data_IF_988588060191
#
_entry.id   IF_988588060191
#
_cell.length_a   1.000
_cell.length_b   1.000
_cell.length_c   1.000
_cell.angle_alpha   90.00
_cell.angle_beta   90.00
_cell.angle_gamma   90.00
#
_symmetry.space_group_name_H-M   'P 1'
#
loop_
_entity.id
_entity.type
_entity.pdbx_description
1 polymer ?
#
# COMPACT_ATOMS: atom_id res chain seq x y z
N UNK A 1 -94.17 -25.25 -30.42
CA UNK A 1 -94.36 -26.04 -31.86
C UNK A 1 -92.40 -25.45 -32.24
N UNK A 2 -91.61 -26.51 -31.89
CA UNK A 2 -91.59 -27.96 -32.87
C UNK A 2 -91.13 -27.53 -33.95
N UNK A 3 -89.91 -28.04 -34.15
CA UNK A 3 -89.03 -29.43 -34.53
C UNK A 3 -88.30 -28.73 -36.23
N UNK A 4 -87.20 -29.47 -36.81
CA UNK A 4 -86.09 -30.71 -36.44
C UNK A 4 -84.98 -30.53 -37.26
N UNK A 5 -83.90 -30.71 -36.92
CA UNK A 5 -83.21 -32.33 -37.23
C UNK A 5 -82.25 -32.93 -36.61
N UNK A 6 -82.47 -34.21 -35.67
CA UNK A 6 -82.07 -35.75 -36.19
C UNK A 6 -80.70 -35.09 -36.81
N UNK A 7 -79.90 -36.66 -36.39
CA UNK A 7 -79.80 -37.45 -35.45
C UNK A 7 -78.46 -38.38 -35.47
N UNK A 8 -77.43 -38.94 -34.85
CA UNK A 8 -76.54 -40.43 -35.03
C UNK A 8 -74.95 -39.52 -34.85
N UNK A 9 -74.01 -40.20 -34.31
CA UNK A 9 -73.98 -41.43 -33.20
C UNK A 9 -72.62 -41.57 -32.94
N UNK A 10 -72.26 -41.72 -31.47
CA UNK A 10 -71.57 -42.79 -30.67
C UNK A 10 -71.60 -44.02 -30.68
N UNK A 11 -70.83 -44.72 -29.01
CA UNK A 11 -70.33 -44.82 -28.73
C UNK A 11 -69.15 -45.65 -28.56
N UNK A 12 -68.27 -46.11 -27.89
CA UNK A 12 -67.28 -46.89 -27.05
C UNK A 12 -65.80 -46.16 -26.65
N UNK A 13 -65.43 -46.59 -25.31
CA UNK A 13 -65.69 -47.21 -24.16
C UNK A 13 -64.73 -47.13 -22.83
N UNK A 14 -65.09 -46.53 -21.78
CA UNK A 14 -64.78 -46.74 -20.58
C UNK A 14 -63.01 -46.43 -19.72
N UNK A 15 -62.26 -45.56 -18.91
CA UNK A 15 -62.11 -46.00 -17.58
C UNK A 15 -61.00 -46.49 -17.43
N UNK A 16 -60.36 -46.01 -16.65
CA UNK A 16 -60.05 -45.25 -15.45
C UNK A 16 -58.34 -45.04 -14.70
N UNK A 17 -58.09 -43.89 -14.00
CA UNK A 17 -57.00 -44.22 -13.26
C UNK A 17 -56.16 -45.18 -12.72
N UNK A 18 -54.74 -45.16 -13.03
CA UNK A 18 -53.95 -45.77 -11.92
C UNK A 18 -52.56 -44.68 -11.96
N UNK A 19 -51.72 -44.12 -10.80
CA UNK A 19 -50.60 -43.96 -10.27
C UNK A 19 -49.35 -44.90 -10.88
N UNK A 20 -48.62 -44.86 -10.84
CA UNK A 20 -47.04 -45.15 -10.52
C UNK A 20 -46.02 -44.99 -11.40
N UNK A 21 -44.89 -44.40 -10.53
CA UNK A 21 -43.38 -43.97 -10.88
C UNK A 21 -42.73 -44.74 -11.34
N UNK A 22 -42.18 -44.51 -12.65
CA UNK A 22 -40.25 -45.00 -12.54
C UNK A 22 -39.19 -44.84 -12.43
N UNK A 23 -37.80 -45.22 -12.50
CA UNK A 23 -37.10 -44.35 -10.94
C UNK A 23 -36.03 -44.28 -11.94
N UNK A 24 -34.70 -44.09 -11.06
CA UNK A 24 -33.81 -43.04 -10.76
C UNK A 24 -32.70 -43.48 -11.48
N UNK A 25 -31.95 -42.29 -12.07
CA UNK A 25 -30.27 -42.07 -12.34
C UNK A 25 -29.94 -41.44 -13.46
N UNK A 26 -28.94 -40.19 -13.52
CA UNK A 26 -27.81 -39.89 -12.49
C UNK A 26 -27.34 -38.48 -12.16
N UNK A 27 -27.39 -37.83 -11.70
CA UNK A 27 -26.66 -36.65 -11.40
C UNK A 27 -25.32 -37.12 -11.73
N UNK A 28 -24.71 -35.96 -12.28
CA UNK A 28 -23.23 -35.73 -12.66
C UNK A 28 -23.45 -34.02 -13.02
N UNK A 29 -22.42 -33.63 -11.65
CA UNK A 29 -22.18 -31.87 -12.09
C UNK A 29 -20.66 -31.88 -12.09
N UNK A 30 -20.52 -31.61 -13.87
CA UNK A 30 -19.27 -31.13 -14.07
C UNK A 30 -19.48 -30.87 -15.31
N UNK A 31 -19.24 -29.58 -15.62
CA UNK A 31 -19.44 -29.04 -17.36
C UNK A 31 -18.68 -28.06 -17.89
N UNK A 32 -17.37 -28.30 -17.20
CA UNK A 32 -16.19 -27.41 -17.62
C UNK A 32 -15.87 -27.52 -18.66
N UNK A 33 -15.92 -26.27 -19.71
CA UNK A 33 -15.66 -26.18 -20.89
C UNK A 33 -13.90 -25.66 -20.55
N UNK A 34 -13.34 -26.01 -21.50
CA UNK A 34 -12.22 -26.13 -21.63
C UNK A 34 -11.37 -24.26 -21.55
N UNK A 35 -11.77 -23.46 -21.30
CA UNK A 35 -11.82 -22.25 -21.37
C UNK A 35 -12.50 -21.42 -19.95
N UNK A 36 -12.65 -22.17 -19.02
CA UNK A 36 -12.85 -21.91 -17.61
C UNK A 36 -11.48 -21.50 -16.96
N UNK A 37 -11.31 -19.89 -16.94
CA UNK A 37 -10.36 -19.42 -16.17
C UNK A 37 -10.73 -19.79 -14.92
N UNK A 38 -9.92 -20.10 -13.87
CA UNK A 38 -9.91 -20.18 -12.45
C UNK A 38 -10.24 -18.93 -12.10
N UNK A 39 -11.19 -18.55 -11.10
CA UNK A 39 -11.97 -17.13 -10.63
C UNK A 39 -10.68 -16.96 -9.81
N UNK A 40 -9.94 -15.58 -10.17
CA UNK A 40 -9.13 -14.77 -9.15
C UNK A 40 -9.38 -15.12 -7.65
N UNK A 41 -8.29 -15.13 -7.10
CA UNK A 41 -8.32 -15.29 -5.88
C UNK A 41 -9.43 -13.90 -5.28
N UNK A 42 -10.40 -14.46 -4.34
CA UNK A 42 -11.26 -13.21 -3.72
C UNK A 42 -10.53 -11.77 -3.35
N UNK A 43 -10.86 -10.65 -3.71
CA UNK A 43 -10.03 -9.68 -3.26
C UNK A 43 -10.82 -9.59 -1.51
N UNK A 44 -9.63 -9.03 -1.02
CA UNK A 44 -9.93 -9.24 0.48
C UNK A 44 -10.88 -8.09 1.52
N UNK A 45 -11.13 -7.00 0.29
CA UNK A 45 -12.38 -6.47 0.77
C UNK A 45 -13.36 -6.40 -0.32
N UNK A 46 -14.71 -6.85 -0.28
CA UNK A 46 -16.31 -7.40 -1.33
C UNK A 46 -16.34 -5.80 -1.42
N UNK A 47 -16.09 -5.13 -2.48
CA UNK A 47 -17.33 -4.50 -3.42
C UNK A 47 -18.50 -5.45 -4.09
N UNK A 48 -19.67 -4.51 -3.88
CA UNK A 48 -21.05 -5.12 -4.51
C UNK A 48 -20.76 -5.26 -6.17
N UNK A 49 -20.55 -6.20 -6.69
CA UNK A 49 -20.23 -6.43 -7.95
C UNK A 49 -21.32 -5.75 -9.00
N UNK A 50 -22.55 -5.20 -8.16
CA UNK A 50 -23.64 -4.91 -9.14
C UNK A 50 -22.91 -3.34 -9.78
N UNK A 51 -22.10 -2.70 -8.73
CA UNK A 51 -21.46 -1.69 -9.45
C UNK A 51 -20.33 -1.24 -9.91
N UNK A 52 -20.03 -2.48 -10.06
CA UNK A 52 -18.77 -2.80 -10.58
C UNK A 52 -18.54 -2.72 -12.00
N UNK A 53 -18.42 -1.71 -12.87
CA UNK A 53 -18.59 -1.48 -13.84
C UNK A 53 -17.34 -0.19 -13.98
N UNK A 54 -15.97 -0.58 -13.81
CA UNK A 54 -14.74 -0.04 -13.02
C UNK A 54 -14.09 0.70 -14.57
N UNK A 55 -13.58 1.34 -14.83
CA UNK A 55 -12.83 2.24 -15.62
C UNK A 55 -11.84 1.93 -15.16
N UNK A 56 -11.28 0.82 -16.00
CA UNK A 56 -9.58 -0.04 -15.07
C UNK A 56 -8.55 0.90 -15.65
N UNK A 57 -8.08 2.03 -14.87
CA UNK A 57 -6.93 3.01 -15.81
C UNK A 57 -5.58 1.88 -15.88
N UNK A 58 -4.97 2.57 -16.90
CA UNK A 58 -3.95 2.11 -16.75
C UNK A 58 -2.86 1.95 -15.69
N UNK A 59 -1.79 0.52 -15.83
CA UNK A 59 -1.08 0.72 -14.63
C UNK A 59 0.66 1.15 -15.03
N UNK A 60 1.39 1.74 -14.17
CA UNK A 60 2.53 2.26 -15.12
C UNK A 60 3.38 2.75 -14.26
N UNK A 61 2.58 3.91 -13.26
CA UNK A 61 3.53 4.60 -12.05
C UNK A 61 3.77 3.53 -11.35
N UNK A 62 3.06 2.71 -11.00
CA UNK A 62 3.72 1.06 -9.47
C UNK A 62 4.93 0.88 -10.41
N UNK A 63 4.76 -0.14 -11.53
CA UNK A 63 5.44 -0.32 -12.16
C UNK A 63 6.61 -0.06 -12.22
N UNK A 64 6.88 1.22 -12.83
CA UNK A 64 7.36 1.98 -12.91
C UNK A 64 8.87 2.42 -11.83
N UNK A 65 8.15 3.18 -10.73
CA UNK A 65 8.20 2.82 -9.19
C UNK A 65 9.20 1.70 -8.91
N UNK A 66 8.73 0.33 -8.88
CA UNK A 66 9.29 -0.78 -8.20
C UNK A 66 10.83 -0.81 -9.54
N UNK A 67 10.83 -0.77 -10.67
CA UNK A 67 11.81 -0.91 -11.72
C UNK A 67 13.20 0.17 -10.95
N UNK A 68 12.55 1.65 -10.70
CA UNK A 68 13.41 2.50 -10.50
C UNK A 68 14.35 2.31 -9.26
N UNK A 69 13.44 1.67 -8.05
CA UNK A 69 14.27 1.10 -6.80
C UNK A 69 14.72 -0.35 -6.96
N UNK A 70 14.33 -1.26 -7.93
CA UNK A 70 15.71 -2.26 -8.04
C UNK A 70 16.55 -1.56 -8.67
N UNK A 71 16.76 -0.54 -9.64
CA UNK A 71 17.90 -0.06 -10.66
C UNK A 71 18.60 1.07 -9.59
N UNK A 72 17.83 1.67 -8.65
CA UNK A 72 18.92 2.42 -7.67
C UNK A 72 19.48 1.45 -6.89
N UNK A 73 18.97 0.38 -5.89
CA UNK A 73 19.77 -0.91 -5.17
C UNK A 73 20.69 -1.04 -5.51
N UNK A 74 20.43 -1.61 -7.44
CA UNK A 74 21.82 -2.81 -7.97
C UNK A 74 23.00 -1.23 -7.98
N UNK A 75 22.92 0.01 -8.63
CA UNK A 75 23.62 1.34 -8.97
C UNK A 75 24.36 1.28 -7.42
N UNK A 76 23.52 1.34 -6.15
CA UNK A 76 24.22 1.44 -4.84
C UNK A 76 24.48 0.33 -4.73
N UNK A 77 24.85 -1.11 -4.59
CA UNK A 77 25.53 -2.30 -4.46
C UNK A 77 26.81 -2.30 -5.61
N UNK A 78 26.39 -1.81 -6.84
CA UNK A 78 27.95 -1.52 -7.55
C UNK A 78 28.89 -0.54 -7.07
N UNK A 79 28.71 0.85 -6.38
CA UNK A 79 29.19 1.01 -6.11
C UNK A 79 29.79 0.77 -4.54
N UNK A 80 28.78 -0.02 -3.85
CA UNK A 80 29.47 -0.26 -2.23
C UNK A 80 30.68 -0.89 -2.54
N UNK A 81 30.91 -2.22 -3.62
CA UNK A 81 31.79 -2.76 -4.19
C UNK A 81 32.40 -3.53 -2.95
N UNK A 82 31.89 -4.36 -1.82
CA UNK A 82 32.42 -4.85 -0.63
C UNK A 82 33.73 -5.56 -1.41
N UNK A 83 34.10 -6.35 -2.19
CA UNK A 83 35.30 -7.38 -2.31
C UNK A 83 36.67 -6.00 -2.51
N UNK A 84 36.32 -5.23 -3.15
CA UNK A 84 37.49 -3.96 -3.25
C UNK A 84 37.71 -2.70 -2.13
N UNK A 85 36.30 -3.07 -1.32
CA UNK A 85 36.30 -1.32 -0.43
C UNK A 85 35.98 -2.19 1.16
N UNK A 86 35.65 -3.23 1.33
CA UNK A 86 35.45 -4.25 2.70
C UNK A 86 36.28 -5.13 3.08
N UNK A 87 37.28 -5.51 3.84
CA UNK A 87 38.34 -6.20 4.23
C UNK A 87 37.92 -7.75 3.40
N UNK A 88 39.29 -8.18 2.26
CA UNK A 88 39.29 -9.04 1.53
C UNK A 88 38.49 -10.42 2.08
N UNK A 89 37.88 -10.69 3.33
CA UNK A 89 37.51 -11.98 3.53
C UNK A 89 36.20 -12.81 3.47
N UNK A 90 35.34 -11.27 3.92
CA UNK A 90 33.99 -11.65 4.96
C UNK A 90 32.65 -11.34 3.62
N UNK A 91 32.80 -10.81 2.76
CA UNK A 91 31.76 -10.42 1.54
C UNK A 91 30.69 -11.64 1.64
N UNK A 92 29.44 -11.38 1.46
CA UNK A 92 28.40 -12.71 1.02
C UNK A 92 28.06 -12.68 -0.44
N UNK A 93 28.21 -13.80 -1.02
CA UNK A 93 27.85 -14.04 -2.58
C UNK A 93 29.19 -13.65 -3.47
N UNK A 94 30.41 -13.89 -2.61
CA UNK A 94 31.58 -13.03 -3.53
C UNK A 94 32.09 -13.74 -4.65
N UNK A 95 31.89 -15.17 -4.52
CA UNK A 95 32.21 -16.12 -5.29
C UNK A 95 31.12 -16.01 -7.08
N UNK A 96 30.26 -15.56 -6.96
CA UNK A 96 28.62 -15.22 -7.47
C UNK A 96 28.21 -13.57 -8.38
N UNK A 97 28.24 -12.96 -7.16
CA UNK A 97 27.97 -11.45 -7.22
C UNK A 97 29.57 -10.98 -7.88
N UNK A 98 29.97 -11.16 -7.18
CA UNK A 98 31.68 -10.33 -7.77
C UNK A 98 31.75 -8.75 -7.21
N UNK A 99 31.86 -8.09 -8.18
CA UNK A 99 31.13 -6.72 -7.61
C UNK A 99 29.89 -6.23 -6.56
N UNK A 100 29.07 -7.13 -6.85
CA UNK A 100 27.50 -7.02 -6.67
C UNK A 100 27.44 -7.68 -4.95
N UNK A 101 28.60 -8.05 -4.35
CA UNK A 101 28.41 -8.85 -3.26
C UNK A 101 27.87 -7.52 -1.92
N UNK A 102 27.16 -8.50 -0.69
CA UNK A 102 26.90 -7.75 -0.38
C UNK A 102 27.50 -7.69 1.18
N UNK A 103 27.50 -6.55 1.98
CA UNK A 103 28.67 -6.88 3.21
C UNK A 103 28.41 -7.91 4.23
N UNK A 104 29.38 -8.25 5.08
CA UNK A 104 29.21 -9.48 5.75
C UNK A 104 27.85 -9.12 7.04
N UNK A 105 26.97 -10.51 6.76
CA UNK A 105 26.11 -10.37 7.57
C UNK A 105 25.71 -10.02 9.16
N UNK A 106 27.18 -9.84 9.95
CA UNK A 106 27.34 -9.21 11.23
C UNK A 106 26.88 -7.16 10.78
N UNK A 107 27.36 -6.89 9.98
CA UNK A 107 27.68 -5.54 9.54
C UNK A 107 26.15 -5.94 9.09
N UNK A 108 25.43 -6.65 8.02
CA UNK A 108 24.43 -5.89 7.23
C UNK A 108 23.61 -7.63 7.13
N UNK A 109 22.46 -7.75 8.28
CA UNK A 109 21.47 -9.19 7.88
C UNK A 109 20.45 -8.89 6.60
N UNK A 110 20.37 -8.12 6.14
CA UNK A 110 19.63 -7.71 5.15
C UNK A 110 19.74 -7.85 3.82
N UNK A 111 20.94 -8.54 3.85
CA UNK A 111 21.72 -8.96 2.90
C UNK A 111 22.21 -7.49 1.98
N UNK A 112 22.80 -6.49 2.04
CA UNK A 112 23.06 -5.30 1.62
C UNK A 112 23.80 -4.81 1.53
N UNK A 113 24.26 -3.30 1.23
CA UNK A 113 25.83 -2.42 1.43
C UNK A 113 25.92 -2.10 2.74
N UNK A 114 27.09 -1.37 2.58
CA UNK A 114 27.03 -1.18 4.63
C UNK A 114 26.90 0.73 4.57
N UNK A 115 26.35 1.16 5.71
CA UNK A 115 25.74 2.17 5.95
C UNK A 115 26.28 3.49 5.46
N UNK A 116 27.78 3.27 5.65
CA UNK A 116 28.94 4.45 4.73
C UNK A 116 28.51 5.09 3.08
N UNK A 117 28.15 3.63 2.62
CA UNK A 117 27.55 3.89 1.03
C UNK A 117 26.14 4.61 0.93
N UNK A 118 25.18 3.54 2.12
CA UNK A 118 23.90 4.71 2.03
C UNK A 118 23.89 5.86 2.31
N UNK A 119 24.59 6.29 3.04
CA UNK A 119 24.65 7.60 3.32
C UNK A 119 25.05 8.64 2.29
N UNK A 120 26.05 8.33 1.70
CA UNK A 120 27.28 9.01 -0.08
C UNK A 120 25.90 8.70 -0.28
N UNK A 121 24.88 8.01 -1.05
CA UNK A 121 24.02 7.63 -1.70
C UNK A 121 22.92 8.52 -1.83
N UNK A 122 22.63 9.28 -0.69
CA UNK A 122 20.93 9.72 -0.21
C UNK A 122 20.54 9.39 1.18
N UNK A 123 21.19 8.31 1.92
CA UNK A 123 20.19 8.14 3.06
C UNK A 123 19.63 9.10 3.70
N UNK A 124 18.58 9.56 4.76
CA UNK A 124 17.98 10.51 5.25
C UNK A 124 18.94 10.09 6.88
N UNK A 125 19.40 10.86 6.83
CA UNK A 125 20.81 11.27 7.91
C UNK A 125 20.82 12.50 8.65
N UNK A 126 20.61 12.95 9.89
CA UNK A 126 19.88 14.23 10.72
C UNK A 126 20.95 14.85 10.22
N UNK A 127 22.32 15.37 10.61
CA UNK A 127 23.54 15.98 10.32
C UNK A 127 23.66 15.87 8.87
N UNK A 128 23.43 15.92 7.85
CA UNK A 128 23.54 15.87 6.54
C UNK A 128 22.31 16.85 5.92
N UNK A 129 20.82 16.49 6.62
CA UNK A 129 19.98 17.50 6.30
C UNK A 129 19.89 18.59 7.08
N UNK A 130 20.06 18.85 7.91
CA UNK A 130 20.37 20.32 9.01
C UNK A 130 21.71 21.25 9.14
N UNK A 131 22.80 21.02 9.36
CA UNK A 131 23.80 21.28 9.07
C UNK A 131 24.56 21.56 7.78
N UNK A 132 24.65 20.35 6.87
CA UNK A 132 25.05 20.01 5.68
C UNK A 132 24.34 20.83 4.44
N UNK A 133 22.85 21.00 4.88
CA UNK A 133 22.08 21.34 3.61
C UNK A 133 21.18 20.51 2.43
N UNK A 134 21.22 19.17 2.82
CA UNK A 134 21.32 18.30 1.98
C UNK A 134 19.45 17.67 2.27
N UNK A 135 18.83 19.01 1.82
CA UNK A 135 17.61 18.90 1.73
C UNK A 135 16.52 17.48 1.07
N UNK A 136 17.53 17.36 -0.16
CA UNK A 136 17.55 16.45 -0.82
C UNK A 136 17.39 15.15 -0.21
N UNK A 137 17.44 14.97 1.07
CA UNK A 137 17.70 13.55 1.26
C UNK A 137 16.60 12.99 1.95
N UNK A 138 15.89 14.12 2.24
CA UNK A 138 14.06 13.50 2.49
C UNK A 138 13.54 12.84 1.50
N UNK A 139 13.87 13.17 0.10
CA UNK A 139 13.18 12.21 -1.15
C UNK A 139 13.69 11.58 -1.34
N UNK A 140 15.01 11.55 -1.63
CA UNK A 140 16.03 10.30 -2.12
C UNK A 140 16.38 8.79 -1.07
N UNK A 141 16.33 9.56 -0.10
CA UNK A 141 16.02 8.12 0.86
C UNK A 141 14.75 7.18 0.71
N UNK A 142 13.80 7.31 0.26
CA UNK A 142 12.89 6.27 -0.31
C UNK A 142 13.05 5.73 -1.51
N UNK A 143 14.21 6.09 -1.87
CA UNK A 143 14.49 5.16 -3.44
C UNK A 143 15.60 4.45 -2.81
N UNK A 144 16.00 4.48 -1.67
CA UNK A 144 17.38 3.72 -1.13
C UNK A 144 17.18 2.17 -0.51
N UNK A 145 17.25 1.06 -0.58
CA UNK A 145 17.15 0.31 0.48
C UNK A 145 18.12 -0.44 1.41
N UNK A 146 18.00 -0.72 2.40
CA UNK A 146 19.12 -1.31 3.31
C UNK A 146 19.62 -2.89 2.95
N UNK A 147 18.66 -3.33 1.81
CA UNK A 147 19.20 -4.84 1.45
C UNK A 147 18.12 -5.20 0.68
N UNK A 148 18.69 -6.51 0.07
CA UNK A 148 17.92 -7.08 -0.71
C UNK A 148 16.64 -8.07 -0.08
N UNK A 149 16.31 -7.94 1.00
CA UNK A 149 14.95 -9.14 1.71
C UNK A 149 14.11 -7.37 1.60
N UNK A 150 14.73 -6.33 2.25
CA UNK A 150 14.12 -5.43 2.43
C UNK A 150 13.10 -4.56 1.10
N UNK A 151 14.17 -5.04 0.41
CA UNK A 151 13.71 -4.27 -1.42
C UNK A 151 12.32 -5.23 -1.33
N UNK A 152 13.05 -6.66 -1.37
CA UNK A 152 11.98 -7.64 -2.18
C UNK A 152 10.45 -7.65 -1.25
N UNK A 153 10.42 -6.96 0.11
CA UNK A 153 9.21 -6.77 0.96
C UNK A 153 8.87 -5.48 0.58
N UNK A 154 9.29 -4.48 0.26
CA UNK A 154 8.68 -3.30 -0.15
C UNK A 154 8.16 -3.32 -1.63
N UNK A 155 8.66 -4.02 -2.29
CA UNK A 155 8.29 -4.18 -4.00
C UNK A 155 7.06 -4.65 -3.92
N UNK A 156 7.38 -6.24 -3.31
CA UNK A 156 5.97 -6.89 -2.98
C UNK A 156 4.69 -6.15 -3.13
N UNK A 157 4.67 -5.47 -1.48
CA UNK A 157 3.72 -4.93 -1.42
C UNK A 157 3.37 -3.86 -1.79
N UNK A 158 4.12 -3.07 -2.32
CA UNK A 158 4.03 -2.13 -3.27
C UNK A 158 2.93 -2.40 -4.64
N UNK A 159 4.01 -3.42 -5.40
CA UNK A 159 2.71 -4.53 -6.41
C UNK A 159 1.31 -4.69 -6.20
N UNK A 160 1.06 -5.38 -4.35
CA UNK A 160 0.06 -6.14 -4.29
C UNK A 160 -0.67 -4.65 -3.87
N UNK A 161 -0.29 -3.31 -3.27
CA UNK A 161 -1.17 -1.82 -2.57
C UNK A 161 -1.35 -1.42 -3.77
N UNK A 162 -0.39 -0.65 -4.57
CA UNK A 162 0.04 0.23 -5.59
C UNK A 162 -0.83 -0.23 -7.06
N UNK A 163 -0.90 -1.50 -7.34
CA UNK A 163 -1.45 -1.35 -8.93
C UNK A 163 -2.83 -1.61 -8.05
N UNK A 164 -3.63 -1.98 -7.64
CA UNK A 164 -4.88 -2.08 -6.69
C UNK A 164 -5.28 -0.52 -6.91
N UNK A 165 -4.59 0.01 -6.14
CA UNK A 165 -5.20 1.42 -5.97
C UNK A 165 -5.03 2.67 -7.43
N UNK A 166 -3.84 2.40 -8.23
CA UNK A 166 -3.66 2.53 -9.16
C UNK A 166 -4.74 2.51 -10.40
N UNK A 167 -4.96 1.25 -10.63
CA UNK A 167 -6.17 1.01 -10.99
C UNK A 167 -7.87 1.76 -10.67
N UNK A 168 -7.74 1.91 -9.80
CA UNK A 168 -9.07 2.23 -8.87
C UNK A 168 -9.19 3.60 -9.08
N UNK A 169 -7.96 4.53 -9.11
CA UNK A 169 -7.81 5.86 -8.70
C UNK A 169 -7.26 6.80 -9.57
N UNK A 170 -6.19 6.12 -10.50
CA UNK A 170 -5.07 6.57 -11.75
C UNK A 170 -4.11 7.09 -11.01
N UNK A 171 -3.12 6.80 -11.91
CA UNK A 171 -1.80 6.51 -12.00
C UNK A 171 -1.44 8.47 -11.12
N UNK A 172 -1.89 9.12 -11.55
CA UNK A 172 -1.66 10.81 -10.88
C UNK A 172 -1.57 10.59 -9.43
N UNK A 173 -2.91 10.23 -8.77
CA UNK A 173 -3.39 10.17 -7.80
C UNK A 173 -2.30 9.85 -6.57
N UNK A 174 -2.40 8.23 -7.05
CA UNK A 174 -1.43 6.88 -6.37
C UNK A 174 0.16 7.67 -6.46
N UNK A 175 0.39 8.34 -7.71
CA UNK A 175 2.27 8.95 -7.70
C UNK A 175 2.10 9.94 -6.57
N UNK A 176 1.21 10.92 -6.51
CA UNK A 176 1.13 11.76 -5.91
C UNK A 176 1.43 11.32 -3.86
N UNK A 177 0.33 10.81 -3.72
CA UNK A 177 0.29 9.78 -2.62
C UNK A 177 1.76 9.37 -2.24
N UNK A 178 1.84 8.37 -3.24
CA UNK A 178 3.36 8.14 -3.08
C UNK A 178 4.77 8.58 -2.77
N UNK A 179 4.50 9.93 -3.30
CA UNK A 179 5.81 10.84 -3.01
C UNK A 179 5.74 11.64 -1.90
N UNK A 180 4.66 12.17 -2.10
CA UNK A 180 3.98 13.51 -0.86
C UNK A 180 4.23 12.37 0.59
N UNK A 181 3.39 11.41 0.64
CA UNK A 181 3.90 10.05 1.77
C UNK A 181 5.60 10.12 2.14
N UNK A 182 5.97 9.72 1.35
CA UNK A 182 7.63 9.53 1.43
C UNK A 182 8.35 10.41 1.86
N UNK A 183 7.98 11.83 1.26
CA UNK A 183 8.40 12.87 1.94
C UNK A 183 8.31 13.32 3.64
N UNK A 184 6.65 13.18 3.89
CA UNK A 184 6.21 13.35 5.29
C UNK A 184 7.10 12.40 6.48
N UNK A 185 6.97 11.32 5.69
CA UNK A 185 7.65 10.17 6.67
C UNK A 185 9.01 10.40 6.77
N UNK A 186 9.87 11.28 5.74
CA UNK A 186 10.83 11.46 5.75
C UNK A 186 11.26 12.92 6.90
N UNK A 187 10.32 13.66 6.78
CA UNK A 187 10.46 15.17 7.82
C UNK A 187 10.15 14.76 8.69
N UNK A 188 8.83 13.79 9.45
CA UNK A 188 8.62 13.03 10.35
C UNK A 188 10.11 12.38 11.10
N UNK A 189 10.84 11.53 10.28
CA UNK A 189 11.84 10.63 10.83
C UNK A 189 12.87 11.42 11.19
N UNK A 190 13.52 12.45 10.48
CA UNK A 190 14.69 13.06 10.56
C UNK A 190 14.56 13.76 11.87
N UNK A 191 13.19 14.39 12.46
CA UNK A 191 12.99 14.65 13.99
C UNK A 191 13.29 13.98 14.80
N UNK A 192 13.65 12.41 14.71
CA UNK A 192 13.45 11.59 15.48
C UNK A 192 14.77 10.23 15.14
N UNK A 193 14.95 10.78 14.54
CA UNK A 193 16.64 9.14 14.45
C UNK A 193 17.27 9.80 15.26
N UNK A 194 18.61 8.64 15.39
CA UNK A 194 19.85 8.89 15.98
C UNK A 194 20.49 9.62 15.42
N UNK A 195 21.37 10.57 15.74
CA UNK A 195 22.55 11.59 15.28
C UNK A 195 23.43 10.99 14.45
N UNK A 196 23.92 9.80 14.70
CA UNK A 196 24.46 9.29 13.91
C UNK A 196 23.85 7.86 13.16
N UNK A 197 22.62 7.60 13.53
CA UNK A 197 21.74 6.79 12.43
C UNK A 197 21.77 7.32 10.50
N UNK A 198 21.13 6.55 10.06
CA UNK A 198 20.78 6.77 9.07
C UNK A 198 19.39 6.04 8.61
N UNK A 199 18.25 6.47 7.53
CA UNK A 199 16.80 5.43 7.23
C UNK A 199 17.04 5.49 5.89
N UNK A 200 16.88 4.37 5.36
CA UNK A 200 16.36 3.76 4.19
C UNK A 200 15.19 3.71 3.67
N UNK A 201 14.14 3.29 2.35
CA UNK A 201 13.10 3.04 1.95
C UNK A 201 12.36 3.20 2.09
N UNK A 202 11.42 2.60 1.00
CA UNK A 202 9.81 3.53 -0.01
C UNK A 202 9.08 2.94 1.02
N UNK A 203 9.02 2.28 2.57
CA UNK A 203 7.91 1.87 3.61
C UNK A 203 7.18 3.53 4.01
N UNK A 204 7.93 4.09 4.69
CA UNK A 204 6.98 5.08 4.65
C UNK A 204 5.99 5.69 3.72
N UNK A 205 6.44 5.60 2.34
CA UNK A 205 5.30 5.91 1.03
C UNK A 205 4.32 5.30 1.11
N UNK A 206 4.51 3.87 1.50
CA UNK A 206 3.20 2.21 1.53
C UNK A 206 2.32 3.01 2.54
N UNK A 207 3.39 2.94 3.80
CA UNK A 207 2.41 3.97 4.74
C UNK A 207 1.51 4.28 4.86
N UNK A 208 2.06 5.20 3.41
CA UNK A 208 1.00 6.77 2.94
C UNK A 208 -0.14 6.01 2.15
N UNK A 209 0.36 5.44 1.52
CA UNK A 209 -0.94 4.14 0.37
C UNK A 209 -1.90 3.31 1.32
N UNK A 210 -1.39 3.08 2.38
CA UNK A 210 -2.30 2.29 3.60
C UNK A 210 -3.20 3.46 4.11
N UNK A 211 -2.51 4.59 4.66
CA UNK A 211 -3.31 5.66 5.09
C UNK A 211 -4.39 6.71 4.12
N UNK A 212 -4.52 6.36 2.78
CA UNK A 212 -4.76 6.83 1.59
C UNK A 212 -6.22 5.94 1.70
N UNK A 213 -5.76 4.43 1.83
CA UNK A 213 -7.14 4.04 1.46
C UNK A 213 -7.92 3.78 2.41
N UNK A 214 -7.16 3.81 3.87
CA UNK A 214 -8.38 3.95 5.41
C UNK A 214 -8.86 5.30 5.18
N UNK A 215 -8.47 6.28 4.50
CA UNK A 215 -9.08 7.60 4.80
C UNK A 215 -10.40 7.79 3.05
N UNK A 216 -10.17 6.71 2.16
CA UNK A 216 -10.87 6.63 1.22
C UNK A 216 -12.05 5.60 1.43
N UNK A 217 -11.86 4.01 2.83
CA UNK A 217 -12.84 3.80 3.10
C UNK A 217 -13.42 4.74 4.29
N UNK A 218 -13.47 5.69 4.77
CA UNK A 218 -13.71 6.59 5.86
C UNK A 218 -15.03 7.37 4.91
N UNK A 219 -14.50 8.02 3.89
CA UNK A 219 -14.97 8.71 2.73
C UNK A 219 -16.04 7.91 2.19
N UNK A 220 -16.27 6.66 2.00
CA UNK A 220 -17.02 6.06 0.94
C UNK A 220 -17.38 4.75 1.50
N UNK A 221 -17.90 5.38 3.26
CA UNK A 221 -18.45 3.76 3.94
C UNK A 221 -19.38 3.53 3.65
N UNK A 222 -20.60 4.09 2.71
CA UNK A 222 -21.75 3.08 2.35
C UNK A 222 -21.61 2.51 1.33
N UNK A 223 -20.34 1.99 0.75
CA UNK A 223 -20.32 1.18 -0.80
C UNK A 223 -19.79 -0.22 0.08
N UNK A 224 -19.22 -0.19 0.94
CA UNK A 224 -18.64 -1.76 1.11
C UNK A 224 -19.07 -2.41 2.02
N UNK A 225 -19.76 -3.86 1.91
CA UNK A 225 -20.50 -4.61 2.16
C UNK A 225 -20.15 -5.12 3.70
N UNK A 226 -18.80 -4.94 3.56
CA UNK A 226 -18.24 -5.37 4.92
C UNK A 226 -17.11 -4.21 5.74
N UNK A 227 -17.62 -3.39 5.76
CA UNK A 227 -17.06 -2.21 6.05
C UNK A 227 -16.13 -2.37 7.47
N UNK A 228 -16.71 -2.99 8.30
CA UNK A 228 -15.92 -2.61 9.65
C UNK A 228 -14.76 -4.06 9.84
N UNK A 229 -15.02 -5.12 9.00
CA UNK A 229 -13.92 -5.92 8.70
C UNK A 229 -12.62 -5.34 8.13
N UNK A 230 -13.22 -4.55 7.05
CA UNK A 230 -12.46 -4.15 5.64
C UNK A 230 -11.31 -3.24 6.77
N UNK A 231 -11.99 -2.28 8.04
CA UNK A 231 -11.48 -0.78 8.20
C UNK A 231 -10.52 -1.82 9.43
N UNK A 232 -11.00 -3.09 10.38
CA UNK A 232 -10.33 -3.81 11.04
C UNK A 232 -8.90 -3.99 10.64
N UNK A 233 -8.96 -5.05 9.30
CA UNK A 233 -7.74 -5.77 8.59
C UNK A 233 -6.94 -4.74 8.52
N UNK A 234 -7.41 -2.93 7.20
CA UNK A 234 -6.36 -2.53 7.28
C UNK A 234 -5.28 -1.51 8.72
N UNK A 235 -6.43 -1.72 9.85
CA UNK A 235 -5.73 -1.31 10.91
C UNK A 235 -4.73 -2.34 11.38
N UNK A 236 -5.06 -3.37 11.68
CA UNK A 236 -4.05 -4.64 12.18
C UNK A 236 -3.08 -4.87 11.41
N UNK A 237 -3.38 -4.42 10.01
CA UNK A 237 -1.91 -4.74 8.79
C UNK A 237 -0.83 -3.56 9.47
N UNK A 238 -2.01 -1.91 9.24
CA UNK A 238 -0.65 -1.44 9.98
C UNK A 238 -0.05 -1.61 11.14
N UNK A 239 -0.49 -2.18 12.09
CA UNK A 239 -0.60 -2.31 13.48
C UNK A 239 0.46 -3.33 13.70
N UNK A 240 0.38 -4.45 12.83
CA UNK A 240 1.29 -5.14 12.87
C UNK A 240 2.28 -4.99 12.00
N UNK A 241 2.63 -4.13 10.94
CA UNK A 241 3.70 -3.38 10.28
C UNK A 241 4.77 -2.78 11.34
N UNK A 242 4.17 -2.29 11.86
CA UNK A 242 4.56 -0.81 13.12
C UNK A 242 4.99 -1.60 14.40
N UNK A 243 4.42 -2.82 14.62
CA UNK A 243 5.16 -3.63 15.64
C UNK A 243 6.50 -4.37 15.34
N UNK A 244 6.15 -4.93 14.24
CA UNK A 244 7.71 -5.11 13.03
C UNK A 244 8.79 -4.28 13.35
N UNK A 245 8.12 -2.98 12.72
CA UNK A 245 9.16 -2.05 12.97
C UNK A 245 9.71 -1.49 14.51
N UNK A 246 9.75 -2.03 15.24
CA UNK A 246 10.47 -2.12 16.70
C UNK A 246 11.46 -3.07 16.64
N UNK A 247 11.33 -3.48 15.28
CA UNK A 247 13.11 -4.79 15.21
C UNK A 247 13.80 -3.30 14.90
N UNK A 248 14.68 -3.58 15.16
CA UNK A 248 16.47 -2.82 15.01
C UNK A 248 16.54 -2.52 13.61
N UNK A 249 17.03 -1.11 13.04
CA UNK A 249 16.96 -0.78 11.73
C UNK A 249 15.27 -0.37 10.68
N UNK A 250 14.55 -0.70 11.81
CA UNK A 250 12.80 -0.35 11.11
C UNK A 250 12.91 1.18 11.74
N UNK A 251 12.00 2.43 10.67
CA UNK A 251 11.89 3.52 11.25
C UNK A 251 10.46 3.63 11.27
N UNK A 252 9.94 3.87 12.45
CA UNK A 252 8.37 3.39 12.73
C UNK A 252 8.54 5.33 12.35
N UNK A 253 8.79 6.19 12.89
CA UNK A 253 8.49 7.58 12.07
C UNK A 253 8.26 7.68 11.30
N UNK A 254 9.17 7.62 10.30
CA UNK A 254 8.91 7.24 8.94
C UNK A 254 7.41 6.61 8.18
N UNK A 255 7.17 5.68 9.00
CA UNK A 255 6.19 5.17 9.12
C UNK A 255 4.44 5.58 9.19
N UNK A 256 4.50 6.47 10.84
CA UNK A 256 3.78 6.93 11.20
C UNK A 256 3.61 8.41 10.20
N UNK A 257 5.06 9.39 10.23
CA UNK A 257 4.50 10.56 9.47
C UNK A 257 4.07 10.42 7.77
N UNK A 258 4.62 8.71 7.63
CA UNK A 258 4.17 8.78 5.91
C UNK A 258 2.13 8.05 6.24
N UNK A 259 2.15 7.18 6.73
CA UNK A 259 0.95 6.98 7.16
C UNK A 259 -0.09 8.53 7.24
N UNK A 260 0.14 9.32 8.02
CA UNK A 260 -0.44 10.45 8.84
C UNK A 260 -0.57 11.24 7.31
N UNK A 261 0.34 11.73 6.56
CA UNK A 261 0.12 12.25 5.28
C UNK A 261 -0.57 11.74 3.98
N UNK A 262 -0.48 10.30 3.88
CA UNK A 262 -1.16 9.49 3.00
C UNK A 262 -2.76 9.59 3.48
N UNK A 263 -3.04 9.56 4.89
CA UNK A 263 -4.09 9.46 5.59
C UNK A 263 -4.97 11.04 5.15
N UNK A 264 -4.30 12.11 5.78
CA UNK A 264 -5.03 13.31 4.73
C UNK A 264 -4.83 13.89 3.17
N UNK A 265 -4.22 12.91 2.79
CA UNK A 265 -4.00 13.14 1.30
C UNK A 265 -5.34 12.57 0.88
N UNK A 266 -5.85 11.33 1.08
CA UNK A 266 -6.29 10.66 0.45
C UNK A 266 -7.96 11.29 0.69
N UNK A 267 -8.41 12.00 1.92
CA UNK A 267 -9.46 12.88 1.92
C UNK A 267 -9.62 13.99 0.88
N UNK A 268 -8.25 14.99 0.42
CA UNK A 268 -7.78 15.51 -0.53
C UNK A 268 -8.16 14.76 -2.37
N UNK A 269 -7.51 13.58 -2.39
CA UNK A 269 -7.03 13.18 -3.65
C UNK A 269 -8.26 11.80 -3.78
N UNK A 270 -8.56 10.93 -2.99
CA UNK A 270 -9.32 10.09 -3.37
C UNK A 270 -11.02 9.96 -3.14
N UNK A 271 -11.23 11.38 -2.65
CA UNK A 271 -12.53 11.47 -2.53
C UNK A 271 -13.70 11.19 -3.66
N UNK A 272 -13.46 10.55 -4.82
CA UNK A 272 -14.10 9.94 -5.78
C UNK A 272 -13.98 8.21 -6.14
N UNK A 273 -15.08 7.57 -5.87
CA UNK A 273 -15.48 6.43 -6.63
C UNK A 273 -16.62 6.75 -7.02
N UNK A 274 -16.72 7.44 -8.21
CA UNK A 274 -18.31 7.75 -8.94
C UNK A 274 -18.83 6.71 -9.93
N UNK A 275 -18.96 5.81 -9.52
CA UNK A 275 -19.74 4.40 -10.07
C UNK A 275 -20.47 5.81 -11.02
N UNK A 276 -19.96 5.08 -12.28
CA UNK A 276 -20.32 6.03 -13.80
C UNK A 276 -21.84 5.84 -13.51
N UNK A 277 -23.02 6.34 -13.86
CA UNK A 277 -24.43 7.00 -14.17
C UNK A 277 -24.52 8.23 -14.92
N UNK A 278 -25.13 8.33 -16.38
CA UNK A 278 -25.19 9.26 -16.62
C UNK A 278 -24.62 10.99 -16.99
N UNK A 279 -23.84 10.72 -18.25
CA UNK A 279 -24.03 11.95 -18.57
C UNK A 279 -25.08 12.48 -19.15
N UNK A 280 -26.07 12.57 -18.32
CA UNK A 280 -27.39 13.17 -18.70
C UNK A 280 -27.80 13.52 -17.42
N UNK A 281 -27.40 14.28 -16.55
CA UNK A 281 -28.61 15.61 -16.15
C UNK A 281 -27.85 16.92 -15.80
N UNK A 282 -28.57 17.55 -16.82
CA UNK A 282 -27.65 19.35 -16.20
C UNK A 282 -28.75 19.44 -14.77
N UNK A 283 -27.52 19.91 -13.54
CA UNK A 283 -27.92 21.03 -13.03
C UNK A 283 -26.83 21.00 -12.04
N UNK A 284 -26.57 22.25 -11.73
CA UNK A 284 -25.25 22.58 -10.85
C UNK A 284 -25.55 22.36 -9.38
N UNK A 285 -25.56 21.04 -8.38
CA UNK A 285 -25.53 20.42 -7.43
C UNK A 285 -23.73 20.44 -7.31
N UNK A 286 -23.82 20.93 -5.91
CA UNK A 286 -22.53 20.52 -5.76
C UNK A 286 -21.71 18.85 -5.70
N UNK A 287 -20.98 18.64 -6.39
CA UNK A 287 -20.29 17.32 -6.53
C UNK A 287 -19.75 16.64 -5.11
N UNK A 288 -19.51 17.40 -4.47
CA UNK A 288 -19.37 17.09 -2.97
C UNK A 288 -20.48 16.91 -1.87
N UNK A 289 -20.75 16.43 -0.80
CA UNK A 289 -21.20 16.54 0.42
C UNK A 289 -20.67 17.37 1.44
N UNK A 290 -21.22 18.25 1.82
CA UNK A 290 -20.91 19.24 2.96
C UNK A 290 -19.76 18.43 4.10
N UNK A 291 -19.97 16.94 3.98
CA UNK A 291 -19.12 16.15 4.98
C UNK A 291 -17.98 16.42 4.35
N UNK A 292 -17.64 15.46 2.81
CA UNK A 292 -16.17 15.45 2.55
C UNK A 292 -15.56 17.43 2.14
N UNK A 293 -16.54 18.19 1.81
CA UNK A 293 -15.78 19.90 1.48
C UNK A 293 -15.21 19.75 3.43
N UNK A 294 -15.66 19.84 4.33
CA UNK A 294 -15.33 19.84 5.29
C UNK A 294 -13.80 18.98 5.84
N UNK A 295 -14.19 17.56 5.57
CA UNK A 295 -12.48 17.03 5.31
C UNK A 295 -12.00 17.08 4.56
N UNK A 296 -11.91 17.58 3.28
CA UNK A 296 -11.41 17.98 2.46
C UNK A 296 -10.46 19.40 2.85
N UNK A 297 -11.24 20.49 3.39
CA UNK A 297 -10.68 21.54 3.72
C UNK A 297 -9.95 21.84 5.06
N UNK A 298 -10.25 21.05 5.88
CA UNK A 298 -9.69 20.48 7.45
C UNK A 298 -7.89 19.76 6.70
N UNK A 299 -7.86 18.40 6.06
CA UNK A 299 -7.02 17.87 5.81
C UNK A 299 -6.04 18.70 4.97
N UNK A 300 -6.20 19.81 3.92
CA UNK A 300 -5.38 20.98 3.32
C UNK A 300 -5.04 21.82 4.36
N UNK A 301 -5.65 21.87 5.21
CA UNK A 301 -5.16 22.71 6.10
C UNK A 301 -3.95 22.12 7.46
N UNK A 302 -4.62 20.98 7.74
CA UNK A 302 -3.64 20.35 8.31
C UNK A 302 -2.24 19.58 7.74
N UNK A 303 -2.34 19.56 6.03
CA UNK A 303 -1.22 19.11 5.31
C UNK A 303 0.27 20.39 5.46
N UNK A 304 -0.79 21.63 5.47
CA UNK A 304 0.29 22.83 4.97
C UNK A 304 0.95 23.06 6.22
N UNK A 305 -0.51 23.21 7.53
CA UNK A 305 0.57 23.49 8.88
C UNK A 305 1.59 22.26 9.44
N UNK A 306 1.35 21.28 9.44
CA UNK A 306 1.77 20.08 9.57
C UNK A 306 3.35 19.96 8.78
N UNK A 307 3.40 19.93 7.46
CA UNK A 307 4.38 20.45 6.70
C UNK A 307 5.62 21.27 7.73
N UNK A 308 4.83 22.79 7.31
CA UNK A 308 5.40 23.73 7.90
C UNK A 308 6.20 23.78 9.51
N UNK A 309 5.23 23.06 10.12
CA UNK A 309 5.70 22.86 11.37
C UNK A 309 7.20 21.81 11.52
N UNK A 310 7.10 20.68 10.38
CA UNK A 310 8.00 19.82 10.39
C UNK A 310 9.19 20.45 9.66
N UNK A 311 9.00 21.11 8.69
CA UNK A 311 9.96 21.83 7.86
C UNK A 311 10.95 22.47 8.53
N UNK A 312 9.95 23.45 9.42
CA UNK A 312 10.76 24.48 10.03
C UNK A 312 11.62 23.73 11.48
N UNK A 313 10.63 22.65 12.49
CA UNK A 313 11.44 22.38 13.32
C UNK A 313 12.85 21.30 13.00
N UNK A 314 12.66 20.78 11.36
CA UNK A 314 13.94 20.12 10.86
C UNK A 314 14.97 21.28 10.78
N UNK A 315 15.24 21.71 10.40
CA UNK A 315 16.11 22.96 9.81
C UNK A 315 16.09 24.00 10.87
N UNK A 316 15.45 23.66 12.13
CA UNK A 316 16.14 24.73 13.61
C UNK A 316 17.14 23.58 14.52
N UNK A 317 16.68 22.45 13.86
CA UNK A 317 17.52 21.34 14.25
C UNK A 317 16.96 20.83 15.16
N UNK A 318 15.54 20.83 15.53
CA UNK A 318 15.20 20.60 16.93
C UNK A 318 15.34 18.79 16.81
N UNK A 319 15.53 18.49 18.44
CA UNK A 319 15.55 16.94 18.70
C UNK A 319 14.01 16.38 19.34
N UNK A 320 13.55 16.08 18.31
CA UNK A 320 12.42 15.17 18.94
C UNK A 320 12.27 13.79 19.96
N UNK A 321 13.14 13.53 20.41
CA UNK A 321 13.51 12.26 21.75
C UNK A 321 13.94 13.41 22.49
N UNK A 322 14.67 15.03 22.24
CA UNK A 322 14.66 15.64 23.53
C UNK A 322 13.57 15.92 24.31
N UNK A 323 12.60 16.01 24.04
CA UNK A 323 11.04 16.64 23.95
C UNK A 323 9.90 15.07 24.31
N UNK A 324 10.61 14.15 24.21
CA UNK A 324 9.82 12.98 24.57
C UNK A 324 10.73 11.56 24.77
N UNK A 325 10.85 11.37 26.41
CA UNK A 325 11.63 9.87 26.87
C UNK A 325 11.07 9.18 26.51
N UNK A 326 10.13 8.58 25.88
CA UNK A 326 9.80 7.00 25.56
C UNK A 326 9.83 7.09 24.23
N UNK A 327 10.19 8.14 23.40
CA UNK A 327 10.01 7.99 21.89
C UNK A 327 10.58 7.32 20.76
N UNK A 328 11.99 6.57 22.00
CA UNK A 328 12.85 6.17 21.38
C UNK A 328 12.70 4.84 21.16
N UNK A 329 11.84 4.06 21.94
CA UNK A 329 11.12 2.73 22.18
C UNK A 329 10.13 2.63 20.87
N UNK A 330 9.58 3.41 20.67
CA UNK A 330 8.93 3.59 19.21
C UNK A 330 9.76 2.93 18.30
N UNK A 331 11.21 3.30 18.15
CA UNK A 331 12.18 2.61 16.50
C UNK A 331 12.82 1.47 17.03
N UNK A 332 13.47 1.19 18.45
CA UNK A 332 13.64 0.09 19.19
C UNK A 332 13.57 -0.15 20.64
N UNK A 333 12.92 -1.16 20.83
CA UNK A 333 13.09 -1.66 22.22
C UNK A 333 14.24 -2.98 22.25
N UNK A 334 14.86 -2.68 23.02
CA UNK A 334 16.52 -3.15 23.56
C UNK A 334 15.84 -4.52 24.05
N UNK A 335 16.57 -5.69 23.95
CA UNK A 335 16.02 -7.04 24.12
C UNK A 335 17.82 -8.12 24.76
N UNK A 336 17.27 -9.07 25.52
CA UNK A 336 18.41 -9.86 25.57
C UNK A 336 18.93 -10.12 24.18
N UNK A 337 18.30 -10.36 23.19
CA UNK A 337 19.33 -10.53 21.90
C UNK A 337 19.55 -9.62 20.82
N UNK A 338 19.77 -8.09 20.82
CA UNK A 338 20.04 -7.10 20.51
C UNK A 338 20.15 -5.72 21.45
N UNK A 339 20.76 -5.16 21.42
CA UNK A 339 21.06 -3.68 21.34
C UNK A 339 20.35 -2.56 20.34
N UNK A 340 19.70 -1.78 21.41
CA UNK A 340 19.47 -0.42 20.36
C UNK A 340 20.27 0.52 20.47
N UNK A 341 21.44 0.43 19.55
CA UNK A 341 23.07 1.28 19.30
C UNK A 341 22.36 3.03 19.27
N UNK A 342 23.08 3.31 19.78
CA UNK A 342 22.56 5.02 19.69
C UNK A 342 23.31 5.38 18.12
#
# INVERSE_FOLDING_TARGET
MSNADVEAGGPAGREATTGIKPPPGRYNPSGNGPNAVAPAPPPFYYYDQAAAQERHHRTWVVPLVVIANVAMFVVVMYYNNCPANGGRRDCVGRSFLRRLSFQPLRENPVLGPSAATLRKYGALDWYGVVHGNQAWRLETSTWLHAGLIHLAANMISLLIIGIRLEQQFGFWKVGLVYLVSGFGGSVLSVLFISRNGITVGASGALFGLLGAMLSELITNWTIYSNRCAAMVNLIIIAAINLALGILPRVDNFAHIGGFATGFLLGFVLLIQPQFGWSEQVSSAKSKYNAFQIILLTLSVALLIAGFAAGLVSVFKGVDGNAHCSWCHYLTCVPTSSWKCDK
#
